data_IF_442821143540
#
_entry.id   IF_442821143540
#
_cell.length_a   1.000
_cell.length_b   1.000
_cell.length_c   1.000
_cell.angle_alpha   90.00
_cell.angle_beta   90.00
_cell.angle_gamma   90.00
#
_symmetry.space_group_name_H-M   'P 1'
#
loop_
_entity.id
_entity.type
_entity.pdbx_description
1 polymer ?
#
# COMPACT_ATOMS: atom_id res chain seq x y z
N UNK A 1 22.72 4.35 4.03
CA UNK A 1 22.46 2.99 3.31
C UNK A 1 21.47 2.93 2.89
N UNK A 2 21.26 2.58 1.54
CA UNK A 2 20.30 2.95 0.72
C UNK A 2 18.90 1.90 1.17
N UNK A 3 17.59 2.56 1.11
CA UNK A 3 16.37 1.94 1.34
C UNK A 3 16.19 1.14 0.34
N UNK A 4 15.61 -0.05 -0.03
CA UNK A 4 14.98 -0.80 -0.58
C UNK A 4 13.78 -0.22 -1.17
N UNK A 5 14.03 -0.41 -2.80
CA UNK A 5 12.85 -0.52 -3.16
C UNK A 5 11.84 -0.58 -3.24
N UNK A 6 10.33 -0.16 -3.24
CA UNK A 6 9.29 -0.60 -2.82
C UNK A 6 9.27 -2.08 -3.96
N UNK A 7 9.31 -1.87 -5.11
CA UNK A 7 9.59 -2.56 -5.80
C UNK A 7 10.26 -3.76 -6.12
N UNK A 8 11.59 -3.77 -4.92
CA UNK A 8 11.95 -5.10 -4.49
C UNK A 8 11.26 -5.71 -3.10
N UNK A 9 10.57 -4.81 -2.24
CA UNK A 9 10.18 -5.81 -1.32
C UNK A 9 8.42 -5.91 -1.34
N UNK A 10 8.01 -5.69 -2.76
CA UNK A 10 6.60 -5.99 -2.89
C UNK A 10 6.16 -7.46 -3.03
N UNK A 11 5.04 -8.44 -3.22
CA UNK A 11 4.81 -9.22 -3.38
C UNK A 11 4.45 -8.83 -4.83
N UNK A 12 5.13 -9.29 -5.99
CA UNK A 12 4.73 -9.14 -7.07
C UNK A 12 4.25 -10.24 -8.22
N UNK A 13 4.11 -11.47 -7.62
CA UNK A 13 4.24 -12.45 -8.42
C UNK A 13 2.74 -13.16 -7.94
N UNK A 14 2.13 -13.56 -8.43
CA UNK A 14 0.83 -13.92 -7.69
C UNK A 14 0.59 -15.19 -6.65
N UNK A 15 1.88 -16.11 -6.55
CA UNK A 15 2.23 -17.41 -5.47
C UNK A 15 2.73 -16.34 -4.07
N UNK A 16 3.70 -15.20 -4.55
CA UNK A 16 4.21 -14.35 -3.30
C UNK A 16 3.07 -13.83 -2.96
N UNK A 17 2.23 -13.39 -3.66
CA UNK A 17 0.81 -12.08 -3.05
C UNK A 17 -0.10 -13.17 -2.30
N UNK A 18 -0.21 -14.62 -2.79
CA UNK A 18 -1.03 -15.82 -1.86
C UNK A 18 -0.42 -15.70 -0.47
N UNK A 19 1.18 -15.99 -0.81
CA UNK A 19 1.32 -16.56 0.61
C UNK A 19 1.78 -15.03 1.89
N UNK A 20 1.79 -13.92 0.61
CA UNK A 20 1.44 -12.99 1.98
C UNK A 20 0.17 -12.66 2.60
N UNK A 21 -0.85 -12.92 1.61
CA UNK A 21 -2.33 -13.19 2.35
C UNK A 21 -2.34 -14.10 3.34
N UNK A 22 -1.81 -15.63 3.40
CA UNK A 22 -2.29 -16.64 4.01
C UNK A 22 -1.43 -16.11 5.28
N UNK A 23 -0.68 -15.64 5.14
CA UNK A 23 0.28 -15.35 6.10
C UNK A 23 0.15 -14.10 7.15
N UNK A 24 -0.27 -12.87 6.57
CA UNK A 24 -0.83 -11.57 7.36
C UNK A 24 -2.39 -11.25 7.25
N UNK A 25 -3.21 -11.70 5.97
CA UNK A 25 -4.48 -11.61 5.98
C UNK A 25 -4.61 -10.48 4.69
N UNK A 26 -5.89 -10.16 5.15
CA UNK A 26 -6.24 -8.98 4.21
C UNK A 26 -6.40 -7.69 4.52
N UNK A 27 -5.28 -7.04 5.50
CA UNK A 27 -4.90 -6.34 6.13
C UNK A 27 -3.76 -5.19 5.29
N UNK A 28 -2.94 -6.51 4.66
CA UNK A 28 -1.61 -6.25 3.57
C UNK A 28 -2.12 -5.87 2.24
N UNK A 29 -3.58 -5.85 2.03
CA UNK A 29 -4.29 -5.36 0.16
C UNK A 29 -5.32 -4.43 0.81
N UNK A 30 -5.32 -3.43 -0.45
CA UNK A 30 -5.86 -2.48 -0.80
C UNK A 30 -7.57 -3.43 -1.39
N UNK A 31 -6.92 -4.39 -2.30
CA UNK A 31 -8.15 -5.24 -3.09
C UNK A 31 -7.89 -6.29 -2.50
N UNK A 32 -8.09 -7.02 -1.10
CA UNK A 32 -8.16 -8.79 -1.20
C UNK A 32 -8.46 -9.48 -1.59
N UNK A 33 -9.91 -9.20 -2.30
CA UNK A 33 -10.54 -10.04 -3.36
C UNK A 33 -9.92 -10.50 -4.82
N UNK A 34 -8.78 -9.41 -4.45
CA UNK A 34 -8.24 -9.57 -6.18
C UNK A 34 -6.68 -9.88 -6.04
N UNK A 35 -6.24 -9.61 -4.40
CA UNK A 35 -4.94 -9.51 -4.03
C UNK A 35 -4.23 -8.50 -5.01
N UNK A 36 -4.72 -7.80 -5.21
CA UNK A 36 -4.51 -6.61 -6.00
C UNK A 36 -3.99 -5.21 -4.50
N UNK A 37 -2.83 -4.49 -5.46
CA UNK A 37 -2.63 -3.31 -4.53
C UNK A 37 -1.55 -3.57 -2.88
N UNK A 38 -1.00 -4.54 -3.24
CA UNK A 38 -0.07 -5.07 -1.59
C UNK A 38 0.50 -3.92 -0.85
N UNK A 39 0.25 -3.80 0.38
CA UNK A 39 0.78 -2.81 1.09
C UNK A 39 1.72 -3.00 1.70
N UNK A 40 1.75 -4.42 2.50
CA UNK A 40 3.17 -4.80 3.05
C UNK A 40 4.53 -5.51 2.22
N UNK A 41 5.36 -5.78 2.57
CA UNK A 41 6.61 -6.19 2.03
C UNK A 41 6.49 -7.62 1.93
N UNK A 42 6.49 -7.78 1.51
CA UNK A 42 6.68 -9.93 1.18
C UNK A 42 7.23 -10.66 2.22
N UNK A 43 7.82 -9.91 2.91
CA UNK A 43 8.77 -10.96 4.71
C UNK A 43 7.79 -10.51 5.62
N UNK A 44 6.70 -9.64 5.42
CA UNK A 44 6.50 -8.65 6.47
C UNK A 44 4.70 -8.11 6.76
N UNK A 45 4.02 -8.44 7.44
CA UNK A 45 3.09 -8.05 7.84
C UNK A 45 2.66 -6.93 8.56
N UNK A 46 3.55 -6.03 8.23
CA UNK A 46 3.48 -4.62 8.94
C UNK A 46 3.54 -3.60 7.54
N UNK A 47 2.15 -2.76 7.45
CA UNK A 47 1.71 -1.98 5.90
C UNK A 47 3.24 -0.94 5.95
N UNK A 48 3.86 -0.89 4.71
CA UNK A 48 5.00 -0.02 4.60
C UNK A 48 4.19 1.56 3.90
N UNK A 49 5.00 2.23 4.50
CA UNK A 49 4.45 3.27 3.58
C UNK A 49 4.94 4.18 2.13
N UNK A 50 5.58 3.20 1.81
CA UNK A 50 6.08 3.17 0.75
C UNK A 50 5.56 2.23 -0.37
N UNK A 51 4.84 1.37 0.01
CA UNK A 51 3.63 0.60 -0.38
C UNK A 51 2.72 1.28 -0.35
N UNK A 52 2.09 2.19 0.85
CA UNK A 52 0.57 2.86 0.52
C UNK A 52 1.14 3.58 -0.73
N UNK A 53 2.45 4.78 -0.82
CA UNK A 53 2.38 5.81 -1.95
C UNK A 53 2.39 4.82 -3.09
N UNK A 54 2.92 4.09 -3.36
CA UNK A 54 2.70 2.93 -4.34
C UNK A 54 1.65 2.88 -4.84
N UNK A 55 0.63 2.17 -3.95
CA UNK A 55 -0.47 1.83 -4.26
C UNK A 55 -1.63 3.40 -4.52
N UNK A 56 -1.51 3.88 -4.01
CA UNK A 56 -1.59 5.56 -3.98
C UNK A 56 -1.65 5.85 -5.53
N UNK A 57 -0.57 6.08 -6.27
CA UNK A 57 -0.11 6.32 -7.49
C UNK A 57 -0.65 5.58 -8.46
N UNK A 58 -0.57 4.30 -8.00
CA UNK A 58 -1.14 3.11 -8.71
C UNK A 58 -2.67 3.05 -9.18
N UNK A 59 -3.05 3.42 -8.42
CA UNK A 59 -4.75 3.50 -8.01
C UNK A 59 -5.00 4.65 -9.10
N UNK A 60 -4.59 6.10 -8.92
CA UNK A 60 -5.04 7.06 -9.36
C UNK A 60 -4.80 6.63 -11.05
N UNK A 61 -3.54 5.61 -11.16
CA UNK A 61 -2.95 6.10 -13.20
C UNK A 61 -4.24 5.13 -13.34
N UNK A 62 -4.74 3.69 -12.77
CA UNK A 62 -5.60 2.98 -13.13
C UNK A 62 -7.05 3.40 -12.95
N UNK A 63 -7.33 4.87 -12.43
CA UNK A 63 -9.02 5.34 -12.27
C UNK A 63 -9.55 4.63 -11.37
N UNK A 64 -8.75 4.14 -10.23
CA UNK A 64 -9.15 3.49 -9.24
C UNK A 64 -9.75 4.41 -7.48
N UNK A 65 -10.49 5.14 -7.93
CA UNK A 65 -10.60 6.15 -6.54
C UNK A 65 -10.49 5.81 -5.40
N UNK A 66 -11.70 4.91 -4.81
CA UNK A 66 -11.99 4.51 -3.68
C UNK A 66 -11.00 3.77 -3.40
N UNK A 67 -9.73 3.32 -3.57
CA UNK A 67 -8.66 2.35 -4.20
C UNK A 67 -7.64 3.67 -3.38
N UNK A 68 -7.19 4.48 -4.26
CA UNK A 68 -6.41 5.85 -4.00
C UNK A 68 -6.88 6.30 -2.73
N UNK A 69 -8.12 6.54 -2.18
CA UNK A 69 -8.30 7.43 -1.03
C UNK A 69 -8.00 6.15 -0.09
N UNK A 70 -8.28 4.93 0.20
CA UNK A 70 -8.03 4.02 1.34
C UNK A 70 -6.57 4.06 1.38
N UNK A 71 -5.86 3.94 0.74
CA UNK A 71 -4.35 4.34 0.43
C UNK A 71 -3.83 5.09 1.11
N UNK A 72 -4.57 6.63 0.75
CA UNK A 72 -4.13 8.04 2.02
C UNK A 72 -4.69 7.68 3.12
N UNK A 73 -6.09 7.59 3.48
CA UNK A 73 -6.46 7.22 4.82
C UNK A 73 -5.52 6.65 5.76
N UNK A 74 -5.09 5.31 5.10
CA UNK A 74 -4.35 4.33 5.80
C UNK A 74 -3.11 5.04 6.07
N UNK A 75 -2.11 5.50 5.11
CA UNK A 75 -1.33 6.48 5.40
C UNK A 75 -1.27 7.54 6.15
N UNK A 76 -1.93 8.59 6.48
CA UNK A 76 -2.06 9.31 6.84
C UNK A 76 -2.65 8.94 8.63
N UNK A 77 -3.07 7.90 9.20
CA UNK A 77 -3.22 7.03 10.01
C UNK A 77 -1.96 6.56 10.54
N UNK A 78 -0.84 5.99 9.71
CA UNK A 78 0.60 5.43 9.75
C UNK A 78 1.49 6.70 9.88
N UNK A 79 0.86 7.67 9.93
CA UNK A 79 1.50 9.23 9.81
C UNK A 79 2.94 9.19 8.77
N UNK A 80 2.89 8.85 7.68
CA UNK A 80 3.79 8.41 6.56
C UNK A 80 4.21 10.00 6.02
N UNK A 81 5.66 10.36 5.90
CA UNK A 81 6.02 11.42 5.29
C UNK A 81 5.39 11.74 4.32
N UNK A 82 5.07 11.22 3.56
CA UNK A 82 4.70 11.61 1.94
C UNK A 82 3.79 11.80 2.23
N UNK A 83 2.58 12.28 2.79
CA UNK A 83 1.74 12.32 3.05
C UNK A 83 1.18 13.67 4.23
N UNK A 84 2.52 14.13 4.74
CA UNK A 84 2.37 15.55 5.13
C UNK A 84 2.34 16.58 4.22
N UNK A 85 3.01 16.89 2.77
CA UNK A 85 3.84 17.89 2.22
C UNK A 85 2.92 18.43 1.68
N UNK A 86 1.40 17.66 0.95
CA UNK A 86 0.38 18.56 0.56
C UNK A 86 -1.04 18.43 1.45
N UNK A 87 -0.82 18.64 2.94
CA UNK A 87 -2.31 18.40 3.61
C UNK A 87 -3.29 17.32 2.92
N UNK A 88 -2.48 16.81 2.39
CA UNK A 88 -3.31 15.37 2.05
C UNK A 88 -4.07 14.55 2.78
N UNK A 89 -3.74 14.48 4.23
CA UNK A 89 -4.72 13.89 5.37
C UNK A 89 -5.85 15.35 5.17
N UNK A 90 -5.71 16.35 4.92
CA UNK A 90 -6.79 17.31 5.41
C UNK A 90 -8.28 17.20 4.86
N UNK A 91 -7.88 16.44 3.20
CA UNK A 91 -8.85 16.12 2.46
C UNK A 91 -9.30 15.27 2.51
N UNK A 92 -9.17 14.17 3.63
CA UNK A 92 -10.13 13.19 3.82
C UNK A 92 -11.07 13.09 4.66
N UNK A 93 -11.23 14.26 5.57
CA UNK A 93 -12.47 14.36 6.49
C UNK A 93 -13.55 14.69 5.95
#
# INVERSE_FOLDING_TARGET
MKTKSWRKQAPRTNPERRISYMKCGRKCFLQPGTLAFPICPKKSCKISCQGLRAAYARARQTKRPKVARLALIKACHAKCTWTRRRGYCERIH
#
